data_IF_120152587414
#
_entry.id   IF_120152587414
#
_cell.length_a   1.000
_cell.length_b   1.000
_cell.length_c   1.000
_cell.angle_alpha   90.00
_cell.angle_beta   90.00
_cell.angle_gamma   90.00
#
_symmetry.space_group_name_H-M   'P 1'
#
loop_
_entity.id
_entity.type
_entity.pdbx_description
1 polymer ?
#
# COMPACT_ATOMS: atom_id res chain seq x y z
N UNK A 1 -11.66 -3.90 0.38
CA UNK A 1 -10.28 -3.86 0.42
C UNK A 1 -9.91 -4.39 1.91
N UNK A 2 -9.87 -5.46 1.91
CA UNK A 2 -9.15 -6.21 2.55
C UNK A 2 -8.11 -6.63 3.55
N UNK A 3 -7.18 -6.18 2.74
CA UNK A 3 -5.71 -6.33 3.25
C UNK A 3 -4.80 -4.51 3.67
N UNK A 4 -4.96 -3.81 3.04
CA UNK A 4 -5.10 -2.34 3.36
C UNK A 4 -5.17 -1.92 5.13
N UNK A 5 -7.21 -2.38 4.83
CA UNK A 5 -7.97 -2.30 6.57
C UNK A 5 -6.72 -3.11 7.23
N UNK A 6 -6.70 -4.40 7.64
CA UNK A 6 -5.79 -5.56 8.28
C UNK A 6 -4.81 -4.90 8.33
N UNK A 7 -3.44 -4.69 7.57
CA UNK A 7 -2.24 -4.06 8.04
C UNK A 7 -2.51 -2.44 9.28
N UNK A 8 -3.52 -1.81 8.66
CA UNK A 8 -3.93 -0.38 9.50
C UNK A 8 -4.53 -0.86 10.84
N UNK A 9 -4.86 -2.02 11.31
CA UNK A 9 -5.79 -2.43 12.64
C UNK A 9 -4.50 -2.06 13.64
N UNK A 10 -3.72 -3.07 13.58
CA UNK A 10 -2.81 -1.92 14.62
C UNK A 10 -1.33 -1.25 14.24
N UNK A 11 -1.07 -0.87 15.25
CA UNK A 11 0.31 0.35 15.13
C UNK A 11 1.66 -0.98 14.70
N UNK A 12 2.10 -0.21 13.48
CA UNK A 12 3.01 -1.11 12.83
C UNK A 12 2.63 -2.35 12.41
N UNK A 13 1.33 -2.89 11.97
CA UNK A 13 1.00 -3.50 11.62
C UNK A 13 1.68 -4.25 10.05
N UNK A 14 2.12 -2.98 9.38
CA UNK A 14 2.77 -3.39 8.05
C UNK A 14 3.95 -3.90 8.48
N UNK A 15 4.85 -2.84 9.03
CA UNK A 15 6.05 -3.97 9.56
C UNK A 15 6.32 -4.98 9.91
N UNK A 16 4.85 -5.42 11.25
CA UNK A 16 4.65 -7.20 10.81
C UNK A 16 4.80 -7.93 10.13
N UNK A 17 4.04 -7.39 9.22
CA UNK A 17 4.33 -8.25 7.69
C UNK A 17 5.19 -7.77 6.46
N UNK A 18 5.97 -7.18 7.18
CA UNK A 18 7.34 -7.14 5.99
C UNK A 18 7.95 -8.66 6.01
N UNK A 19 8.61 -8.84 4.48
CA UNK A 19 9.48 -9.99 4.83
C UNK A 19 8.69 -11.74 5.06
N UNK A 20 7.21 -11.76 5.51
CA UNK A 20 6.96 -12.88 5.41
C UNK A 20 6.42 -13.70 4.42
N UNK A 21 6.55 -15.03 4.81
CA UNK A 21 6.15 -15.43 3.17
C UNK A 21 4.77 -16.27 3.63
N UNK A 22 3.53 -17.02 2.78
CA UNK A 22 2.26 -17.50 2.88
C UNK A 22 2.70 -18.67 3.97
N UNK A 23 2.78 -18.64 5.28
CA UNK A 23 2.51 -19.88 6.48
C UNK A 23 1.61 -21.30 5.50
N UNK A 24 1.64 -22.28 5.73
CA UNK A 24 1.05 -23.28 5.54
C UNK A 24 -0.91 -23.20 5.91
N UNK A 25 -1.52 -22.06 6.86
CA UNK A 25 -2.72 -22.20 7.06
C UNK A 25 -2.93 -21.04 5.75
N UNK A 26 -2.01 -20.44 5.19
CA UNK A 26 -2.80 -19.39 4.01
C UNK A 26 -2.29 -20.12 2.49
N UNK A 27 -1.88 -21.43 2.38
CA UNK A 27 -1.65 -22.11 1.48
C UNK A 27 -2.87 -21.97 0.46
N UNK A 28 -3.87 -22.76 0.78
CA UNK A 28 -5.28 -23.41 0.33
C UNK A 28 -5.54 -21.55 -0.47
N UNK A 29 -5.53 -21.05 0.50
CA UNK A 29 -5.94 -19.21 0.02
C UNK A 29 -4.83 -18.66 -1.29
N UNK A 30 -4.05 -18.90 -0.88
CA UNK A 30 -2.71 -18.67 -2.07
C UNK A 30 -2.89 -19.13 -3.50
N UNK A 31 -2.98 -20.26 -3.16
CA UNK A 31 -3.08 -21.39 -4.12
C UNK A 31 -4.52 -20.99 -5.28
N UNK A 32 -5.70 -20.36 -4.08
CA UNK A 32 -6.94 -20.52 -4.96
C UNK A 32 -6.52 -19.18 -5.29
N UNK A 33 -6.14 -17.57 -5.09
CA UNK A 33 -5.62 -16.97 -5.77
C UNK A 33 -5.01 -16.59 -7.10
N UNK A 34 -3.49 -17.60 -7.45
CA UNK A 34 -3.14 -17.88 -8.52
C UNK A 34 -3.73 -18.78 -9.82
N UNK A 35 -4.89 -19.66 -9.09
CA UNK A 35 -5.73 -20.59 -9.93
C UNK A 35 -6.46 -19.66 -10.54
N UNK A 36 -6.87 -18.60 -9.93
CA UNK A 36 -7.99 -17.56 -10.33
C UNK A 36 -7.38 -16.82 -11.03
N UNK A 37 -6.11 -16.50 -10.88
CA UNK A 37 -5.26 -15.41 -11.92
C UNK A 37 -4.99 -16.16 -13.23
N UNK A 38 -4.73 -17.35 -12.86
CA UNK A 38 -4.38 -18.64 -14.79
C UNK A 38 -5.61 -18.77 -15.05
N UNK A 39 -7.23 -19.07 -14.68
CA UNK A 39 -8.09 -19.13 -15.28
C UNK A 39 -8.72 -18.05 -16.03
N UNK A 40 -8.31 -16.71 -15.32
CA UNK A 40 -8.41 -15.51 -16.58
C UNK A 40 -7.47 -15.15 -16.87
N UNK A 41 -6.71 -16.40 -17.81
CA UNK A 41 -5.95 -15.66 -19.22
C UNK A 41 -4.76 -15.32 -18.54
N UNK A 42 -4.09 -15.08 -17.56
CA UNK A 42 -3.02 -14.70 -16.75
C UNK A 42 -1.83 -16.20 -17.13
N UNK A 43 -0.78 -15.95 -17.20
CA UNK A 43 0.01 -17.37 -17.27
C UNK A 43 0.63 -16.81 -15.66
N UNK A 44 1.06 -18.06 -15.01
CA UNK A 44 0.96 -18.70 -13.73
C UNK A 44 1.85 -16.86 -13.16
N UNK A 45 3.24 -16.96 -13.99
CA UNK A 45 4.34 -15.50 -13.90
C UNK A 45 3.91 -14.61 -13.71
N UNK A 46 2.50 -14.13 -15.15
CA UNK A 46 2.15 -12.67 -14.66
C UNK A 46 0.90 -12.36 -13.69
N UNK A 47 0.32 -13.71 -13.22
CA UNK A 47 -0.61 -13.50 -12.08
C UNK A 47 0.15 -13.47 -10.81
N UNK A 48 1.22 -13.81 -10.83
CA UNK A 48 1.91 -13.67 -9.83
C UNK A 48 2.45 -12.52 -9.28
N UNK A 49 3.24 -12.02 -10.87
CA UNK A 49 3.44 -10.47 -10.57
C UNK A 49 2.52 -9.60 -10.29
N UNK A 50 1.37 -9.36 -10.76
CA UNK A 50 -0.14 -8.84 -10.31
C UNK A 50 -0.21 -8.92 -8.88
N UNK A 51 -0.46 -9.87 -8.51
CA UNK A 51 -0.59 -10.24 -7.09
C UNK A 51 0.49 -9.55 -6.42
N UNK A 52 1.65 -9.29 -6.71
CA UNK A 52 3.17 -9.07 -5.96
C UNK A 52 3.66 -7.59 -5.73
N UNK A 53 2.73 -7.24 -7.15
CA UNK A 53 2.74 -5.91 -7.28
C UNK A 53 1.30 -4.89 -6.10
N UNK A 54 0.34 -5.36 -6.31
CA UNK A 54 -0.59 -4.81 -5.13
C UNK A 54 -0.27 -4.89 -4.24
N UNK A 55 0.46 -6.11 -3.96
CA UNK A 55 0.71 -6.38 -2.55
C UNK A 55 1.76 -5.46 -1.87
N UNK A 56 3.15 -5.24 -2.75
CA UNK A 56 3.67 -4.40 -2.53
C UNK A 56 3.56 -3.24 -2.32
N UNK A 57 2.71 -2.70 -3.34
CA UNK A 57 2.02 -1.11 -3.39
C UNK A 57 1.45 -0.78 -2.17
N UNK A 58 0.66 -1.56 -1.85
CA UNK A 58 -0.59 -1.70 -0.52
C UNK A 58 0.58 -1.88 0.72
N UNK A 59 1.42 -2.31 0.85
CA UNK A 59 2.33 -2.83 1.75
C UNK A 59 3.53 -1.20 2.33
N UNK A 60 4.15 -0.88 1.32
CA UNK A 60 4.22 1.08 1.06
C UNK A 60 3.47 2.00 1.27
N UNK A 61 2.13 1.93 0.59
CA UNK A 61 0.79 3.07 1.32
C UNK A 61 1.14 2.93 2.89
N UNK A 62 0.81 1.93 3.09
CA UNK A 62 0.28 1.59 4.81
C UNK A 62 1.60 2.46 5.37
N UNK A 63 3.04 1.46 5.17
CA UNK A 63 4.34 1.81 5.76
C UNK A 63 4.43 3.20 6.08
N UNK A 64 4.08 4.04 5.16
CA UNK A 64 4.48 5.42 4.52
C UNK A 64 3.62 6.35 5.92
N UNK A 65 2.35 5.73 5.42
CA UNK A 65 1.20 6.17 6.37
C UNK A 65 1.31 5.79 7.99
N UNK A 66 1.56 5.19 8.28
CA UNK A 66 1.99 4.44 9.56
C UNK A 66 3.24 5.70 10.34
N UNK A 67 4.32 5.47 9.80
CA UNK A 67 5.45 6.03 9.67
C UNK A 67 5.11 7.60 10.24
N UNK A 68 4.28 8.19 8.95
CA UNK A 68 4.55 9.50 8.94
C UNK A 68 3.47 10.09 10.40
N UNK A 69 2.58 9.14 10.56
CA UNK A 69 2.07 9.39 11.87
C UNK A 69 2.75 9.47 13.03
N UNK A 70 3.72 9.07 13.20
CA UNK A 70 4.65 7.99 14.16
C UNK A 70 5.66 9.55 13.93
N UNK A 71 5.96 9.80 12.76
CA UNK A 71 7.05 10.79 13.02
C UNK A 71 6.68 12.44 13.67
N UNK A 72 4.96 13.12 12.78
CA UNK A 72 4.75 14.09 13.73
C UNK A 72 4.48 13.94 14.85
N UNK A 73 4.58 13.01 16.02
CA UNK A 73 4.64 13.05 17.64
C UNK A 73 5.55 12.90 17.97
N UNK A 74 6.88 13.10 16.84
CA UNK A 74 7.80 13.15 17.44
C UNK A 74 8.98 14.26 16.79
N UNK A 75 8.30 15.04 16.19
CA UNK A 75 9.31 16.23 15.19
C UNK A 75 7.66 17.44 14.73
N UNK A 76 7.77 18.66 15.16
CA UNK A 76 7.07 19.76 14.21
C UNK A 76 7.43 19.56 13.24
N UNK A 77 6.36 19.92 12.14
CA UNK A 77 7.02 19.81 10.51
C UNK A 77 7.31 21.27 10.97
N UNK A 78 8.47 21.95 9.92
CA UNK A 78 9.17 22.53 9.23
C UNK A 78 8.11 23.24 8.85
N UNK A 79 8.75 24.81 9.33
CA UNK A 79 7.54 26.21 9.31
C UNK A 79 7.60 26.21 7.58
N UNK A 80 6.67 26.78 6.95
CA UNK A 80 6.04 26.70 5.78
C UNK A 80 6.72 28.14 4.57
N UNK A 81 7.70 29.09 5.48
CA UNK A 81 7.89 30.43 4.76
C UNK A 81 8.87 29.85 3.97
N UNK A 82 9.72 28.74 3.46
CA UNK A 82 10.29 29.02 2.31
C UNK A 82 9.72 27.85 1.48
N UNK A 83 8.88 27.01 1.42
CA UNK A 83 8.42 26.47 0.28
C UNK A 83 8.06 27.08 -0.52
N UNK A 84 8.53 26.09 -2.18
CA UNK A 84 7.85 26.47 -3.58
C UNK A 84 6.47 26.09 -3.18
N UNK A 85 5.93 27.09 -4.51
CA UNK A 85 4.45 26.88 -4.85
C UNK A 85 3.90 25.70 -4.84
N UNK A 86 4.51 24.74 -6.11
CA UNK A 86 4.09 23.87 -6.09
C UNK A 86 4.26 22.66 -4.57
N UNK A 87 5.67 22.47 -4.50
CA UNK A 87 5.60 21.91 -3.03
C UNK A 87 4.28 21.77 -1.80
N UNK A 88 4.31 23.42 -1.62
CA UNK A 88 3.47 23.81 -0.67
C UNK A 88 2.13 23.27 -1.05
N UNK A 89 1.73 23.18 -2.47
CA UNK A 89 0.34 22.98 -2.87
C UNK A 89 0.29 21.27 -3.04
N UNK A 90 1.34 20.34 -3.16
CA UNK A 90 1.23 19.01 -2.85
C UNK A 90 1.18 18.94 -1.38
N UNK A 91 2.04 19.30 -0.65
CA UNK A 91 1.70 18.76 0.85
C UNK A 91 0.79 19.20 1.65
N UNK A 92 -0.01 20.50 0.71
CA UNK A 92 -1.80 19.96 1.72
C UNK A 92 -2.62 19.17 1.15
N UNK A 93 -2.07 18.71 -0.24
CA UNK A 93 -3.00 17.99 -0.91
C UNK A 93 -2.63 16.52 -0.09
N UNK A 94 -1.62 16.11 0.04
CA UNK A 94 -1.26 14.98 1.05
C UNK A 94 -1.22 15.08 2.31
N UNK A 95 -1.48 16.04 2.51
CA UNK A 95 -2.21 16.38 4.34
C UNK A 95 -3.73 16.54 4.08
N UNK A 96 -4.80 16.46 2.86
CA UNK A 96 -5.69 16.32 3.44
C UNK A 96 -6.74 15.30 3.54
N UNK A 97 -6.37 13.88 3.75
CA UNK A 97 -6.84 12.73 3.92
C UNK A 97 -5.61 11.87 4.39
N UNK A 98 -6.20 10.88 5.19
CA UNK A 98 -5.19 9.73 5.82
C UNK A 98 -4.25 9.08 4.48
N UNK A 99 -4.42 9.45 3.24
CA UNK A 99 -3.60 8.72 1.96
C UNK A 99 -4.60 8.05 1.38
N UNK A 100 -5.60 7.99 1.68
CA UNK A 100 -6.65 7.08 0.82
C UNK A 100 -6.86 7.38 -0.40
N UNK A 101 -7.06 8.27 -0.59
CA UNK A 101 -7.13 8.51 -2.14
C UNK A 101 -6.18 8.44 -3.23
N UNK A 102 -4.92 8.85 -2.59
CA UNK A 102 -3.97 8.72 -3.16
C UNK A 102 -3.09 7.06 -3.30
N UNK A 103 -3.54 5.92 -2.70
CA UNK A 103 -3.79 4.70 -2.76
C UNK A 103 -4.92 4.24 -3.50
N UNK A 104 -6.01 4.94 -3.70
CA UNK A 104 -7.30 4.28 -4.54
C UNK A 104 -6.60 4.49 -5.90
N UNK A 105 -6.19 5.59 -6.18
CA UNK A 105 -5.62 6.51 -7.87
C UNK A 105 -4.66 5.55 -7.82
N UNK A 106 -3.71 5.38 -7.21
CA UNK A 106 -2.58 4.59 -7.56
C UNK A 106 -2.95 2.59 -7.85
N UNK A 107 -3.82 2.54 -7.37
CA UNK A 107 -4.23 0.80 -7.05
C UNK A 107 -5.12 0.76 -8.45
N UNK A 108 -6.36 1.70 -8.87
CA UNK A 108 -6.91 1.82 -9.93
C UNK A 108 -5.60 2.00 -11.13
N UNK A 109 -4.50 2.21 -11.32
CA UNK A 109 -3.61 2.69 -12.41
C UNK A 109 -2.88 1.41 -12.58
N UNK A 110 -3.00 0.70 -11.05
CA UNK A 110 -1.96 -0.80 -11.30
C UNK A 110 -2.73 -1.68 -11.82
N UNK A 111 -4.28 -1.46 -11.52
CA UNK A 111 -4.86 -2.96 -12.17
C UNK A 111 -4.82 -2.66 -13.82
N UNK A 112 -5.02 -0.83 -14.06
CA UNK A 112 -5.32 -0.68 -15.86
C UNK A 112 -3.85 -1.02 -16.31
N UNK A 113 -3.23 -1.34 -15.66
CA UNK A 113 -1.72 -1.23 -16.50
C UNK A 113 -1.48 -2.83 -16.39
N UNK A 114 -2.09 -3.83 -15.76
CA UNK A 114 -1.80 -5.75 -16.30
C UNK A 114 -3.03 -5.75 -16.86
#
# INVERSE_FOLDING_TARGET
>A
MSFRRALLRYRDGAKVHLGTRPDEKQYDTVETQLRFMTENGFSLRDGLYAISAVSHFTLGAVLEQQEHTAALTDRPAAPDENLPPLLREALQIMDSDDGEQAFLHGLESLIRGV
#
